data_IF_695835696035
#
_entry.id   IF_695835696035
#
_cell.length_a   1.000
_cell.length_b   1.000
_cell.length_c   1.000
_cell.angle_alpha   90.00
_cell.angle_beta   90.00
_cell.angle_gamma   90.00
#
_symmetry.space_group_name_H-M   'P 1'
#
loop_
_entity.id
_entity.type
_entity.pdbx_description
1 polymer ?
#
# COMPACT_ATOMS: atom_id res chain seq x y z
N UNK A 1 3.83 -12.89 12.09
CA UNK A 1 2.81 -12.04 11.87
C UNK A 1 2.44 -11.61 10.48
N UNK A 2 1.25 -11.52 9.83
CA UNK A 2 1.02 -11.41 8.41
C UNK A 2 0.21 -9.84 8.79
N UNK A 3 0.42 -9.03 7.72
CA UNK A 3 -0.18 -7.49 7.48
C UNK A 3 -0.92 -8.15 6.45
N UNK A 4 -2.00 -7.05 6.53
CA UNK A 4 -3.37 -7.09 5.56
C UNK A 4 -3.12 -5.65 4.65
N UNK A 5 -2.96 -6.19 3.36
CA UNK A 5 -3.20 -5.28 2.35
C UNK A 5 -3.80 -5.02 1.60
N UNK A 6 -4.69 -3.55 1.01
CA UNK A 6 -5.67 -3.63 -0.32
C UNK A 6 -5.10 -3.33 -1.54
N UNK A 7 -4.68 -4.13 -2.36
CA UNK A 7 -4.07 -3.72 -3.41
C UNK A 7 -4.67 -3.09 -4.81
N UNK A 8 -4.50 -1.37 -4.93
CA UNK A 8 -5.52 -0.89 -5.89
C UNK A 8 -4.94 -1.30 -7.11
N UNK A 9 -5.89 -1.08 -8.17
CA UNK A 9 -5.51 -1.67 -9.94
C UNK A 9 -4.51 -1.83 -10.34
N UNK A 10 -3.11 -0.71 -10.02
CA UNK A 10 -2.21 -0.26 -10.91
C UNK A 10 -0.93 -0.85 -9.97
N UNK A 11 -1.24 -1.50 -8.99
CA UNK A 11 -0.23 -2.43 -8.38
C UNK A 11 0.28 -3.42 -8.79
N UNK A 12 1.73 -3.31 -9.75
CA UNK A 12 1.89 -4.55 -10.41
C UNK A 12 1.82 -5.76 -9.54
N UNK A 13 1.94 -7.53 -10.37
CA UNK A 13 1.37 -8.62 -9.99
C UNK A 13 2.69 -8.73 -8.75
N UNK A 14 4.08 -8.68 -9.57
CA UNK A 14 5.42 -8.61 -8.74
C UNK A 14 5.53 -8.27 -7.47
N UNK A 15 4.70 -6.81 -7.01
CA UNK A 15 4.76 -6.95 -5.45
C UNK A 15 3.68 -7.57 -4.86
N UNK A 16 2.58 -7.85 -5.32
CA UNK A 16 1.93 -8.49 -4.50
C UNK A 16 1.88 -9.47 -4.36
N UNK A 17 2.20 -10.53 -5.45
CA UNK A 17 2.85 -11.61 -5.49
C UNK A 17 3.84 -12.25 -4.29
N UNK A 18 5.14 -11.32 -4.23
CA UNK A 18 5.97 -10.89 -3.09
C UNK A 18 5.80 -10.78 -2.11
N UNK A 19 4.62 -9.50 -1.50
CA UNK A 19 4.44 -9.68 -0.34
C UNK A 19 3.37 -10.78 0.50
N UNK A 20 2.76 -11.58 -0.73
CA UNK A 20 2.00 -13.15 -0.43
C UNK A 20 3.33 -13.85 -0.02
N UNK A 21 4.34 -14.05 -1.30
CA UNK A 21 4.80 -14.84 -0.60
C UNK A 21 5.65 -15.09 0.81
N UNK A 22 6.15 -13.37 1.27
CA UNK A 22 6.74 -13.31 2.39
C UNK A 22 5.57 -13.38 3.74
N UNK A 23 4.53 -14.09 3.60
CA UNK A 23 3.47 -14.15 4.50
C UNK A 23 2.69 -13.38 4.92
N UNK A 24 2.06 -12.01 4.18
CA UNK A 24 1.42 -11.46 4.38
C UNK A 24 -0.16 -11.44 3.39
N UNK A 25 -1.26 -11.29 4.21
CA UNK A 25 -2.61 -11.48 3.16
C UNK A 25 -3.03 -10.03 2.20
N UNK A 26 -2.97 -10.18 0.73
CA UNK A 26 -3.13 -9.35 -0.14
C UNK A 26 -4.54 -9.44 -0.41
N UNK A 27 -5.64 -8.70 -0.89
CA UNK A 27 -6.70 -8.09 -1.29
C UNK A 27 -6.86 -7.43 -2.61
N UNK A 28 -7.04 -7.80 -3.83
CA UNK A 28 -6.85 -7.38 -4.53
C UNK A 28 -8.14 -6.72 -5.26
N UNK A 29 -8.06 -5.02 -5.67
CA UNK A 29 -9.22 -4.63 -6.02
C UNK A 29 -10.40 -5.06 -6.70
N UNK A 30 -9.66 -6.13 -8.07
CA UNK A 30 -10.76 -6.42 -9.14
C UNK A 30 -11.39 -7.77 -8.37
N UNK A 31 -10.68 -8.25 -7.35
CA UNK A 31 -12.00 -9.30 -6.44
C UNK A 31 -13.09 -8.94 -5.77
N UNK A 32 -12.90 -7.63 -5.25
CA UNK A 32 -13.89 -6.93 -4.40
C UNK A 32 -14.55 -5.57 -4.67
N UNK A 33 -14.35 -5.26 -6.08
CA UNK A 33 -14.36 -4.15 -6.87
C UNK A 33 -14.77 -3.74 -7.99
N UNK A 34 -15.50 -3.39 -8.65
CA UNK A 34 -15.17 -2.88 -10.07
C UNK A 34 -14.31 -2.55 -10.48
N UNK A 35 -13.45 -2.49 -11.60
CA UNK A 35 -11.94 -2.06 -12.04
C UNK A 35 -12.17 -0.40 -12.03
N UNK A 36 -13.15 -0.05 -12.53
CA UNK A 36 -13.20 1.30 -12.48
C UNK A 36 -14.01 2.18 -11.48
N UNK A 37 -13.63 1.44 -10.34
CA UNK A 37 -13.91 2.09 -9.07
C UNK A 37 -13.30 3.30 -8.97
N UNK A 38 -14.08 4.56 -8.45
CA UNK A 38 -13.13 5.99 -7.97
C UNK A 38 -12.37 5.51 -6.31
N UNK A 39 -11.28 6.42 -6.42
CA UNK A 39 -10.35 6.63 -5.64
C UNK A 39 -11.45 6.82 -4.10
N UNK A 40 -12.43 7.53 -4.26
CA UNK A 40 -13.12 7.97 -2.73
C UNK A 40 -13.50 5.91 -2.11
N UNK A 41 -14.43 5.41 -3.47
CA UNK A 41 -14.98 4.11 -2.97
C UNK A 41 -13.46 3.22 -2.71
N UNK A 42 -12.56 2.99 -3.57
CA UNK A 42 -11.05 1.99 -3.15
C UNK A 42 -10.46 2.33 -1.81
N UNK A 43 -10.68 3.71 -1.70
CA UNK A 43 -9.94 3.91 0.02
C UNK A 43 -10.97 3.23 1.06
N UNK A 44 -12.52 3.82 0.75
CA UNK A 44 -13.19 3.23 1.63
C UNK A 44 -13.81 1.58 2.02
N UNK A 45 -13.09 0.86 0.66
CA UNK A 45 -12.75 -0.59 0.54
C UNK A 45 -12.01 -0.97 1.82
N UNK A 46 -10.23 -0.50 1.30
CA UNK A 46 -9.68 -0.83 2.37
C UNK A 46 -9.72 -0.49 3.89
N UNK A 47 -10.75 0.64 3.93
CA UNK A 47 -11.21 0.82 5.40
C UNK A 47 -12.20 -0.61 6.06
N UNK A 48 -12.93 -0.59 5.23
CA UNK A 48 -14.14 -1.98 5.31
C UNK A 48 -13.26 -2.97 5.81
N UNK A 49 -12.05 -3.26 4.81
CA UNK A 49 -11.27 -4.45 4.99
C UNK A 49 -10.79 -4.38 6.48
N UNK A 50 -10.10 -3.37 6.93
CA UNK A 50 -9.15 -3.48 8.18
C UNK A 50 -7.87 -3.48 7.53
N UNK A 51 -7.75 -3.06 6.09
CA UNK A 51 -6.39 -3.45 5.60
C UNK A 51 -5.52 -1.59 5.15
N UNK A 52 -4.25 -2.22 5.16
CA UNK A 52 -3.35 -0.95 4.44
C UNK A 52 -3.73 -0.70 2.92
N UNK A 53 -3.93 0.28 2.69
CA UNK A 53 -3.83 0.72 0.67
C UNK A 53 -2.52 0.41 0.83
N UNK A 54 -2.16 -0.18 -0.46
CA UNK A 54 -0.90 -0.61 -1.41
C UNK A 54 -1.52 0.02 -3.12
N UNK A 55 -1.15 1.12 -3.19
CA UNK A 55 -1.17 1.83 -4.64
C UNK A 55 0.19 2.84 -5.32
N UNK A 56 -0.43 2.80 -6.69
CA UNK A 56 0.52 3.36 -6.90
C UNK A 56 0.07 4.74 -7.53
N UNK A 57 -1.04 4.92 -7.27
CA UNK A 57 -2.17 6.57 -7.87
C UNK A 57 -1.28 7.48 -6.65
N UNK A 58 -0.50 8.46 -7.00
CA UNK A 58 0.00 9.70 -6.23
C UNK A 58 -1.26 10.40 -5.54
N UNK A 59 -2.68 10.08 -6.05
CA UNK A 59 -3.53 11.00 -5.18
C UNK A 59 -3.89 10.61 -3.89
N UNK A 60 -3.47 9.72 -3.33
CA UNK A 60 -3.49 8.88 -2.26
C UNK A 60 -2.39 9.72 -1.61
N UNK A 61 -1.51 10.31 -2.06
CA UNK A 61 -0.65 10.52 -1.50
C UNK A 61 -0.96 12.42 -0.71
N UNK A 62 -1.55 12.73 -1.42
CA UNK A 62 -2.14 14.32 -1.14
C UNK A 62 -3.25 14.10 0.24
N UNK A 63 -2.30 14.82 1.06
CA UNK A 63 -2.67 14.86 2.21
C UNK A 63 -4.33 15.43 2.60
N UNK A 64 -4.37 16.44 1.78
CA UNK A 64 -5.48 17.34 1.87
C UNK A 64 -6.68 16.77 1.62
N UNK A 65 -6.78 15.69 0.18
CA UNK A 65 -7.89 15.30 -0.10
C UNK A 65 -7.82 13.51 0.70
N UNK A 66 -6.93 13.40 1.50
CA UNK A 66 -6.69 11.69 1.88
C UNK A 66 -5.83 11.98 3.53
N UNK A 67 -6.38 12.72 4.26
CA UNK A 67 -5.71 13.15 5.58
C UNK A 67 -4.87 11.69 6.19
N UNK A 68 -4.27 11.40 6.26
CA UNK A 68 -3.48 10.38 6.69
C UNK A 68 -4.40 9.62 8.18
N UNK A 69 -4.39 10.75 9.13
CA UNK A 69 -4.86 10.43 10.50
C UNK A 69 -6.19 9.55 10.35
N UNK A 70 -7.12 9.56 9.25
CA UNK A 70 -8.45 9.12 9.15
C UNK A 70 -8.20 7.50 8.66
N UNK A 71 -7.66 7.12 7.86
CA UNK A 71 -7.29 5.66 7.22
C UNK A 71 -5.89 4.86 8.09
N UNK A 72 -6.46 3.30 7.54
CA UNK A 72 -5.89 2.89 8.66
C UNK A 72 -4.41 2.52 8.47
N UNK A 73 -3.83 3.19 7.01
CA UNK A 73 -2.45 3.21 6.79
C UNK A 73 -2.42 3.16 4.99
N UNK A 74 -1.69 3.60 4.76
CA UNK A 74 -1.61 3.92 2.86
C UNK A 74 0.11 4.14 2.77
N UNK A 75 -0.16 2.61 1.77
CA UNK A 75 1.67 2.85 1.07
C UNK A 75 1.60 3.06 0.02
N UNK A 76 2.23 4.39 -0.37
CA UNK A 76 2.29 4.63 -1.96
C UNK A 76 3.63 4.44 -2.45
N UNK A 77 4.02 3.38 -3.64
CA UNK A 77 4.89 3.42 -3.89
C UNK A 77 5.26 4.26 -5.47
N UNK A 78 6.55 4.15 -5.38
CA UNK A 78 6.83 5.77 -6.15
C UNK A 78 8.07 4.92 -7.53
N UNK A 79 7.18 4.10 -8.14
CA UNK A 79 7.58 3.23 -9.95
C UNK A 79 7.88 4.36 -10.73
N UNK A 80 7.53 5.73 -10.99
CA UNK A 80 7.87 6.45 -11.48
C UNK A 80 8.01 5.57 -13.31
N UNK A 81 7.17 4.73 -13.44
CA UNK A 81 7.29 3.88 -15.10
C UNK A 81 8.62 3.58 -14.81
N UNK A 82 9.12 2.86 -13.94
CA UNK A 82 10.42 2.26 -14.12
C UNK A 82 10.43 0.73 -13.07
N UNK A 83 9.70 0.21 -13.97
CA UNK A 83 9.33 -1.74 -13.52
C UNK A 83 10.53 -2.30 -13.19
N UNK A 84 11.57 -1.96 -13.74
CA UNK A 84 13.09 -2.57 -13.72
C UNK A 84 13.31 -2.37 -12.10
N UNK A 85 12.88 -1.06 -11.39
CA UNK A 85 13.28 -1.34 -10.02
C UNK A 85 12.34 -1.85 -8.79
N UNK A 86 11.51 -2.55 -9.29
CA UNK A 86 10.63 -3.08 -8.41
C UNK A 86 11.74 -4.19 -7.41
N UNK A 87 12.59 -4.60 -7.83
CA UNK A 87 13.20 -5.50 -6.68
C UNK A 87 13.78 -4.85 -5.64
N UNK A 88 14.77 -3.46 -6.04
CA UNK A 88 14.94 -2.38 -5.17
C UNK A 88 13.74 -2.32 -4.24
N UNK A 89 12.93 -1.74 -4.66
CA UNK A 89 11.63 -1.70 -3.59
C UNK A 89 11.62 -2.69 -2.72
N UNK A 90 11.09 -3.66 -2.67
CA UNK A 90 10.98 -5.16 -2.18
C UNK A 90 11.91 -5.51 -1.36
N UNK A 91 13.67 -5.28 -1.48
CA UNK A 91 14.66 -5.04 -0.60
C UNK A 91 14.67 -4.05 0.29
N UNK A 92 13.79 -3.18 -0.01
CA UNK A 92 13.51 -1.88 1.14
C UNK A 92 12.05 -2.20 1.96
N UNK A 93 10.95 -2.63 1.60
CA UNK A 93 10.11 -3.05 2.12
C UNK A 93 10.00 -3.99 3.05
N UNK A 94 10.21 -5.18 2.39
CA UNK A 94 10.14 -6.53 3.47
C UNK A 94 11.00 -6.49 4.92
N UNK A 95 11.96 -5.70 4.92
CA UNK A 95 12.59 -5.51 6.59
C UNK A 95 12.14 -4.37 6.71
N UNK A 96 11.67 -3.74 6.49
CA UNK A 96 10.47 -2.66 6.79
C UNK A 96 9.51 -3.07 7.76
N UNK A 97 8.78 -3.91 6.96
CA UNK A 97 7.60 -4.66 7.31
C UNK A 97 7.57 -5.72 8.80
N UNK A 98 8.73 -6.61 8.38
CA UNK A 98 9.19 -7.13 9.39
C UNK A 98 10.04 -6.44 10.84
N UNK A 99 10.13 -5.23 10.53
CA UNK A 99 10.75 -4.49 11.73
C UNK A 99 9.30 -4.10 12.28
N UNK A 100 8.33 -3.50 11.84
CA UNK A 100 7.14 -2.89 12.43
C UNK A 100 6.07 -4.41 11.82
N UNK A 101 5.68 -5.13 12.58
CA UNK A 101 4.75 -6.27 12.19
C UNK A 101 3.37 -5.94 12.86
N UNK A 102 3.28 -4.96 13.26
CA UNK A 102 1.67 -4.68 14.08
C UNK A 102 1.11 -3.78 12.94
N UNK A 103 -0.20 -4.73 12.76
CA UNK A 103 -1.10 -3.82 11.89
C UNK A 103 -1.27 -2.07 12.29
N UNK A 104 -1.24 -2.56 12.94
CA UNK A 104 -2.05 -0.72 14.35
C UNK A 104 -0.72 0.27 13.74
N UNK A 105 0.08 -0.36 14.01
CA UNK A 105 1.51 0.79 13.55
C UNK A 105 1.34 1.52 12.59
N UNK A 106 0.47 1.00 11.62
CA UNK A 106 0.59 1.70 10.01
C UNK A 106 -1.01 2.73 10.31
N UNK A 107 -1.65 2.64 11.28
CA UNK A 107 -2.55 3.41 11.56
C UNK A 107 -2.49 5.08 11.26
N UNK A 108 -3.41 5.62 10.76
CA UNK A 108 -3.08 7.16 10.60
C UNK A 108 -1.74 7.68 9.91
N UNK A 109 -1.20 6.64 9.38
CA UNK A 109 0.03 7.08 8.58
C UNK A 109 0.00 7.26 7.07
N UNK A 110 0.88 7.48 6.34
CA UNK A 110 0.91 7.56 5.08
C UNK A 110 2.78 6.98 4.90
N UNK A 111 2.69 6.13 3.99
CA UNK A 111 4.13 5.57 3.64
C UNK A 111 4.54 5.63 2.37
N UNK A 112 5.42 6.71 1.78
CA UNK A 112 6.10 6.63 0.68
C UNK A 112 7.20 5.94 0.32
N UNK A 113 6.89 4.80 -0.16
CA UNK A 113 8.32 3.85 -0.35
C UNK A 113 8.81 4.82 -1.58
N UNK A 114 10.09 5.08 -1.72
CA UNK A 114 11.04 5.54 -2.70
C UNK A 114 12.37 4.24 -2.68
N UNK A 115 12.98 4.35 -3.70
CA UNK A 115 14.38 3.68 -3.69
C UNK A 115 15.13 3.82 -2.87
N UNK A 116 15.50 4.85 -2.17
CA UNK A 116 16.32 5.39 -1.01
C UNK A 116 15.83 5.15 0.46
N UNK A 117 15.17 4.97 0.53
CA UNK A 117 14.14 5.76 2.08
C UNK A 117 12.51 5.15 1.81
N UNK A 118 11.92 5.00 3.16
CA UNK A 118 10.45 5.02 3.22
C UNK A 118 10.07 6.63 3.89
N UNK A 119 9.38 7.08 3.69
CA UNK A 119 9.08 8.34 3.95
C UNK A 119 7.60 8.33 4.86
N UNK A 120 7.33 8.64 6.06
CA UNK A 120 6.20 8.85 6.96
C UNK A 120 5.54 9.92 7.01
N UNK A 121 4.18 9.90 6.57
CA UNK A 121 3.28 10.91 7.10
C UNK A 121 2.70 11.12 7.91
N UNK A 122 1.98 11.99 8.47
CA UNK A 122 1.22 11.34 9.51
C UNK A 122 -0.13 12.44 9.38
#
# INVERSE_FOLDING_TARGET
>A
MSLHFFSDQCVPAEITETLRRHGHQVTLLRDVLPIRAIDPVVIAKAQELGAILLSLNGDFADIVSYPPARYLGIVGVQLHNHPEIIPQFMNRLLPFLDAHPAQEFYHGKLFLLEVHRVRIRH
#
